data_IF_691184091763
#
_entry.id   IF_691184091763
#
_cell.length_a   1.000
_cell.length_b   1.000
_cell.length_c   1.000
_cell.angle_alpha   90.00
_cell.angle_beta   90.00
_cell.angle_gamma   90.00
#
_symmetry.space_group_name_H-M   'P 1'
#
loop_
_entity.id
_entity.type
_entity.pdbx_description
1 polymer ?
#
# COMPACT_ATOMS: atom_id res chain seq x y z
N UNK A 1 -30.60 -49.30 -63.16
CA UNK A 1 -29.05 -48.43 -62.64
C UNK A 1 -29.04 -47.05 -63.24
N UNK A 2 -29.54 -45.90 -61.85
CA UNK A 2 -29.82 -44.72 -61.87
C UNK A 2 -28.43 -43.53 -62.52
N UNK A 3 -27.38 -43.61 -63.60
CA UNK A 3 -26.14 -42.48 -63.49
C UNK A 3 -26.52 -41.44 -62.42
N UNK A 4 -26.17 -40.97 -61.82
CA UNK A 4 -26.36 -39.97 -60.58
C UNK A 4 -25.41 -38.60 -61.52
N UNK A 5 -26.23 -37.41 -62.10
CA UNK A 5 -25.77 -36.32 -62.61
C UNK A 5 -24.78 -35.62 -62.06
N UNK A 6 -23.08 -35.45 -62.96
CA UNK A 6 -22.39 -34.65 -61.96
C UNK A 6 -22.76 -33.47 -62.15
N UNK A 7 -22.98 -32.85 -61.06
CA UNK A 7 -23.27 -31.50 -61.01
C UNK A 7 -21.78 -30.73 -61.48
N UNK A 8 -22.16 -29.79 -62.46
CA UNK A 8 -21.19 -29.20 -63.28
C UNK A 8 -20.79 -27.83 -62.48
N UNK A 9 -20.26 -28.12 -61.63
CA UNK A 9 -19.81 -26.75 -60.39
C UNK A 9 -19.73 -25.89 -61.45
N UNK A 10 -19.63 -24.77 -61.89
CA UNK A 10 -18.86 -23.64 -62.47
C UNK A 10 -18.02 -23.17 -61.71
N UNK A 11 -16.91 -22.96 -61.65
CA UNK A 11 -15.77 -22.60 -61.29
C UNK A 11 -16.16 -20.79 -61.05
N UNK A 12 -15.93 -20.37 -59.89
CA UNK A 12 -15.72 -18.91 -59.58
C UNK A 12 -15.10 -18.15 -59.88
N UNK A 13 -14.73 -17.20 -61.03
CA UNK A 13 -13.25 -16.60 -61.31
C UNK A 13 -13.43 -15.59 -60.63
N UNK A 14 -12.46 -15.36 -59.76
CA UNK A 14 -11.71 -14.67 -58.70
C UNK A 14 -11.00 -13.44 -58.67
N UNK A 15 -10.71 -13.06 -60.10
CA UNK A 15 -9.77 -12.49 -60.46
C UNK A 15 -10.03 -10.99 -60.36
N UNK A 16 -9.28 -10.04 -60.23
CA UNK A 16 -9.62 -8.21 -59.65
C UNK A 16 -10.57 -8.07 -58.24
N UNK A 17 -10.95 -9.46 -57.86
CA UNK A 17 -11.99 -9.46 -56.01
C UNK A 17 -10.57 -9.54 -55.13
N UNK A 18 -11.35 -8.38 -53.80
CA UNK A 18 -10.47 -8.39 -53.06
C UNK A 18 -11.01 -8.60 -51.50
N UNK A 19 -10.12 -9.21 -50.70
CA UNK A 19 -10.27 -10.46 -49.48
C UNK A 19 -9.50 -9.61 -48.56
N UNK A 20 -10.22 -8.88 -47.51
CA UNK A 20 -8.68 -7.94 -46.86
C UNK A 20 -8.33 -7.15 -47.79
N UNK A 21 -6.54 -7.52 -47.35
CA UNK A 21 -5.58 -7.21 -47.73
C UNK A 21 -5.59 -7.39 -49.25
N UNK A 22 -5.89 -8.57 -49.58
CA UNK A 22 -5.73 -9.37 -50.56
C UNK A 22 -6.46 -9.05 -51.84
N UNK A 23 -6.07 -8.41 -52.62
CA UNK A 23 -7.04 -8.20 -53.86
C UNK A 23 -5.73 -9.53 -54.85
N UNK A 24 -7.11 -10.20 -55.45
CA UNK A 24 -6.73 -11.62 -56.36
C UNK A 24 -6.31 -10.82 -58.03
N UNK A 25 -5.17 -11.28 -58.01
CA UNK A 25 -4.56 -10.67 -59.10
C UNK A 25 -4.61 -12.37 -60.27
N UNK A 26 -4.42 -13.58 -59.83
CA UNK A 26 -5.06 -14.52 -61.65
C UNK A 26 -4.63 -15.96 -60.81
N UNK A 27 -5.35 -16.91 -61.42
CA UNK A 27 -5.21 -18.09 -61.11
C UNK A 27 -3.64 -18.81 -60.56
N UNK A 28 -3.65 -18.93 -59.51
CA UNK A 28 -2.08 -20.48 -59.55
C UNK A 28 -2.27 -21.15 -59.52
N UNK A 29 -1.13 -22.13 -59.70
CA UNK A 29 -0.45 -23.63 -59.86
C UNK A 29 -0.86 -24.09 -58.19
N UNK A 30 -1.46 -25.52 -58.24
CA UNK A 30 -1.40 -25.77 -56.97
C UNK A 30 0.18 -25.84 -56.43
N UNK A 31 0.19 -25.68 -54.84
CA UNK A 31 1.38 -25.97 -54.69
C UNK A 31 1.78 -27.29 -54.04
N UNK A 32 2.83 -27.28 -54.25
CA UNK A 32 3.44 -28.56 -54.43
C UNK A 32 3.45 -29.78 -53.38
N UNK A 33 3.12 -28.82 -52.24
CA UNK A 33 2.90 -29.85 -50.88
C UNK A 33 1.48 -29.56 -50.43
N UNK A 34 0.80 -29.74 -51.05
CA UNK A 34 -0.69 -29.84 -51.32
C UNK A 34 -1.08 -31.14 -51.86
N UNK A 35 -2.24 -31.96 -51.47
CA UNK A 35 -2.50 -33.13 -52.40
C UNK A 35 -3.58 -31.91 -53.46
N UNK A 36 -3.43 -32.89 -54.51
CA UNK A 36 -4.26 -32.21 -55.73
C UNK A 36 -5.59 -32.37 -55.78
N UNK A 37 -6.62 -31.91 -54.31
CA UNK A 37 -7.97 -32.03 -54.36
C UNK A 37 -8.47 -31.80 -55.09
N UNK A 38 -8.28 -31.03 -56.32
CA UNK A 38 -9.17 -30.34 -57.25
C UNK A 38 -9.81 -29.12 -56.74
N UNK A 39 -8.84 -28.34 -56.06
CA UNK A 39 -8.76 -26.73 -55.29
C UNK A 39 -8.44 -25.84 -56.26
N UNK A 40 -9.14 -24.66 -56.52
CA UNK A 40 -8.47 -24.01 -57.06
C UNK A 40 -8.05 -22.69 -56.30
N UNK A 41 -6.79 -22.40 -56.62
CA UNK A 41 -5.21 -21.50 -55.87
C UNK A 41 -5.00 -20.33 -56.69
N UNK A 42 -5.33 -18.89 -56.08
CA UNK A 42 -5.15 -17.72 -56.83
C UNK A 42 -4.02 -17.15 -55.89
N UNK A 43 -2.87 -16.35 -57.11
CA UNK A 43 -1.66 -15.55 -56.73
C UNK A 43 -2.86 -14.36 -56.31
N UNK A 44 -2.22 -13.63 -55.58
CA UNK A 44 -3.32 -12.48 -54.52
C UNK A 44 -1.80 -11.29 -54.15
N UNK A 45 -1.82 -10.15 -55.04
CA UNK A 45 -1.20 -9.16 -53.90
C UNK A 45 -1.65 -8.14 -52.86
N UNK A 46 -0.96 -8.78 -51.70
CA UNK A 46 -1.44 -8.09 -50.41
C UNK A 46 -1.03 -6.35 -50.58
N UNK A 47 -1.68 -6.01 -49.77
CA UNK A 47 -1.40 -3.96 -49.23
C UNK A 47 -0.49 -4.01 -48.25
N UNK A 48 0.27 -5.27 -47.90
CA UNK A 48 1.62 -5.54 -47.33
C UNK A 48 2.72 -5.57 -48.64
N UNK A 49 2.55 -5.26 -49.86
CA UNK A 49 3.82 -5.36 -50.95
C UNK A 49 4.22 -6.57 -51.25
N UNK A 50 3.90 -7.74 -50.54
CA UNK A 50 4.15 -9.24 -50.65
C UNK A 50 3.04 -9.91 -51.40
N UNK A 51 3.19 -10.82 -51.91
CA UNK A 51 2.41 -11.55 -52.53
C UNK A 51 2.41 -13.15 -51.74
N UNK A 52 0.83 -13.93 -52.26
CA UNK A 52 0.58 -15.07 -51.64
C UNK A 52 -0.38 -15.45 -52.45
N UNK A 53 0.27 -17.64 -52.39
CA UNK A 53 -1.16 -17.88 -53.07
C UNK A 53 -1.80 -18.76 -52.03
N UNK A 54 -3.44 -18.14 -52.00
CA UNK A 54 -4.46 -18.63 -51.02
C UNK A 54 -5.36 -19.57 -52.13
N UNK A 55 -5.73 -20.48 -50.87
CA UNK A 55 -6.81 -21.08 -51.77
C UNK A 55 -8.16 -20.24 -52.21
N UNK A 56 -9.01 -20.74 -52.85
CA UNK A 56 -10.05 -19.74 -53.57
C UNK A 56 -11.49 -20.57 -52.12
N UNK A 57 -11.10 -21.53 -51.18
CA UNK A 57 -11.90 -21.94 -50.34
C UNK A 57 -11.70 -21.25 -48.86
N UNK A 58 -10.22 -20.68 -48.79
CA UNK A 58 -9.73 -19.91 -48.03
C UNK A 58 -10.48 -18.60 -48.01
N UNK A 59 -10.23 -17.83 -49.18
CA UNK A 59 -10.73 -16.25 -49.63
C UNK A 59 -12.28 -16.70 -49.30
N UNK A 60 -13.11 -16.91 -49.72
CA UNK A 60 -14.52 -17.19 -49.27
C UNK A 60 -15.09 -17.16 -48.42
N UNK A 61 -14.08 -17.69 -47.72
CA UNK A 61 -14.62 -18.11 -45.82
C UNK A 61 -14.10 -17.12 -44.82
N UNK A 62 -13.33 -16.05 -45.62
CA UNK A 62 -12.67 -15.13 -44.65
C UNK A 62 -11.12 -15.72 -43.93
N UNK A 63 -10.91 -16.83 -43.91
CA UNK A 63 -10.18 -17.45 -43.35
C UNK A 63 -8.83 -17.05 -43.64
N UNK A 64 -8.34 -16.15 -44.78
CA UNK A 64 -6.99 -15.73 -45.19
C UNK A 64 -7.54 -13.95 -45.77
N UNK A 65 -6.89 -13.02 -44.89
CA UNK A 65 -7.64 -11.93 -45.52
C UNK A 65 -5.79 -11.29 -45.91
N UNK A 66 -4.94 -11.47 -45.46
CA UNK A 66 -3.85 -11.14 -46.12
C UNK A 66 -2.96 -12.35 -46.08
N UNK A 67 -1.65 -11.63 -46.51
CA UNK A 67 0.18 -12.25 -46.62
C UNK A 67 0.50 -12.84 -45.59
N UNK A 68 -0.31 -12.59 -44.15
CA UNK A 68 -0.10 -12.94 -42.68
C UNK A 68 0.51 -11.37 -42.07
N UNK A 69 0.72 -10.43 -42.90
CA UNK A 69 0.93 -8.93 -42.06
C UNK A 69 0.09 -8.88 -41.08
N UNK A 70 -1.53 -9.27 -40.97
CA UNK A 70 -2.08 -8.66 -40.51
C UNK A 70 -1.67 -9.52 -38.96
N UNK A 71 -1.35 -10.66 -38.84
CA UNK A 71 -0.86 -10.79 -37.54
C UNK A 71 0.15 -10.36 -37.07
N UNK A 72 1.56 -10.21 -38.23
CA UNK A 72 2.25 -9.81 -37.70
C UNK A 72 2.90 -8.64 -36.94
N UNK A 73 1.39 -7.12 -37.86
CA UNK A 73 0.73 -5.85 -37.40
C UNK A 73 0.23 -6.06 -35.96
N UNK A 74 -0.39 -6.87 -35.74
CA UNK A 74 -0.92 -6.95 -34.53
C UNK A 74 -0.16 -7.40 -33.61
N UNK A 75 1.14 -8.21 -33.72
CA UNK A 75 2.14 -8.70 -33.15
C UNK A 75 3.32 -8.21 -32.71
N UNK A 76 3.44 -6.66 -33.78
CA UNK A 76 3.72 -5.18 -33.39
C UNK A 76 3.57 -4.34 -32.13
N UNK A 77 2.10 -4.38 -32.41
CA UNK A 77 0.96 -3.00 -31.67
C UNK A 77 1.35 -3.77 -30.03
N UNK A 78 1.00 -4.83 -30.43
CA UNK A 78 1.29 -5.95 -28.77
C UNK A 78 2.61 -6.35 -27.94
N UNK A 79 3.94 -5.68 -29.03
CA UNK A 79 5.35 -6.11 -28.82
C UNK A 79 5.15 -5.63 -27.22
N UNK A 80 5.98 -6.38 -26.30
CA UNK A 80 5.61 -5.72 -24.60
C UNK A 80 6.86 -4.37 -24.86
N UNK A 81 6.37 -3.35 -24.79
CA UNK A 81 6.59 -1.98 -24.74
C UNK A 81 8.15 -2.08 -24.03
N UNK A 82 9.25 -2.81 -23.27
CA UNK A 82 10.19 -3.06 -22.38
C UNK A 82 10.30 -4.07 -21.86
N UNK A 83 10.07 -5.19 -22.73
CA UNK A 83 11.00 -6.75 -22.60
C UNK A 83 10.74 -7.65 -20.97
N UNK A 84 10.15 -6.56 -20.07
CA UNK A 84 10.29 -7.33 -18.79
C UNK A 84 9.29 -8.06 -17.90
N UNK A 85 7.98 -8.08 -18.66
CA UNK A 85 6.88 -8.77 -18.56
C UNK A 85 7.30 -10.16 -19.77
N UNK A 86 7.54 -11.63 -19.42
CA UNK A 86 7.79 -12.59 -20.74
C UNK A 86 6.58 -13.18 -20.15
N UNK A 87 6.37 -14.16 -21.34
CA UNK A 87 4.72 -15.28 -21.18
C UNK A 87 5.75 -16.37 -20.15
N UNK A 88 5.08 -15.98 -18.71
CA UNK A 88 5.62 -17.17 -17.54
C UNK A 88 6.92 -16.77 -16.63
N UNK A 89 7.39 -15.45 -16.63
CA UNK A 89 8.12 -14.70 -16.04
C UNK A 89 8.17 -12.91 -16.28
N UNK A 90 8.03 -12.74 -14.75
CA UNK A 90 8.76 -11.21 -14.86
C UNK A 90 10.11 -10.67 -14.48
N UNK A 91 10.55 -10.23 -14.55
CA UNK A 91 12.09 -9.59 -14.49
C UNK A 91 11.59 -9.13 -13.07
N UNK A 92 12.89 -9.56 -12.31
CA UNK A 92 13.06 -8.73 -10.66
C UNK A 92 12.90 -7.20 -10.45
N UNK A 93 12.81 -6.35 -11.47
CA UNK A 93 12.85 -5.12 -11.34
C UNK A 93 11.14 -5.00 -11.64
N UNK A 94 10.57 -5.62 -12.19
CA UNK A 94 8.99 -5.34 -12.70
C UNK A 94 8.30 -5.76 -11.37
N UNK A 95 8.90 -6.77 -10.96
CA UNK A 95 8.14 -7.06 -9.50
C UNK A 95 8.20 -6.05 -8.88
N UNK A 96 9.59 -6.06 -8.20
CA UNK A 96 9.75 -5.22 -7.46
C UNK A 96 9.04 -3.35 -7.54
N UNK A 97 8.93 -2.98 -8.65
CA UNK A 97 7.95 -1.79 -8.82
C UNK A 97 6.32 -2.36 -8.82
N UNK A 98 5.89 -3.20 -9.59
CA UNK A 98 4.74 -3.80 -8.98
C UNK A 98 4.54 -4.00 -7.69
N UNK A 99 5.46 -4.46 -7.01
CA UNK A 99 5.07 -5.30 -4.93
C UNK A 99 4.85 -3.25 -4.91
N UNK A 100 5.88 -2.48 -5.20
CA UNK A 100 5.60 -0.86 -4.81
C UNK A 100 4.15 -0.61 -4.90
N UNK A 101 3.92 -0.25 -6.33
CA UNK A 101 2.35 -0.10 -6.46
C UNK A 101 1.59 -0.47 -5.65
N UNK A 102 1.24 -1.54 -5.37
CA UNK A 102 0.34 -2.57 -4.85
C UNK A 102 0.12 -2.45 -3.17
N UNK A 103 1.17 -2.37 -2.25
CA UNK A 103 2.02 -1.69 -0.94
C UNK A 103 1.07 -0.22 -0.87
N UNK A 104 0.89 0.37 -1.88
CA UNK A 104 1.11 1.89 -1.48
C UNK A 104 -0.57 2.18 -2.14
N UNK A 105 -1.45 1.50 -3.72
CA UNK A 105 -2.63 2.23 -3.67
C UNK A 105 -3.23 1.08 -3.82
N UNK A 106 -3.21 -0.47 -3.11
CA UNK A 106 -4.32 -1.59 -3.26
C UNK A 106 -4.52 -1.31 -1.56
N UNK A 107 -5.53 -1.32 -1.57
CA UNK A 107 -5.78 -1.40 -0.07
C UNK A 107 -6.26 -2.48 0.59
N UNK A 108 -6.36 -3.48 -0.22
CA UNK A 108 -6.57 -5.22 -0.27
C UNK A 108 -4.89 -6.19 0.13
N UNK A 109 -3.67 -5.23 0.12
CA UNK A 109 -2.49 -5.35 0.08
C UNK A 109 -2.71 -5.64 1.52
N UNK A 110 -1.96 -7.00 1.91
CA UNK A 110 -1.33 -7.05 3.33
C UNK A 110 -0.40 -6.27 3.77
N UNK A 111 0.45 -5.31 3.44
CA UNK A 111 1.26 -4.28 3.86
C UNK A 111 0.74 -2.83 3.30
N UNK A 112 -0.93 -2.63 2.82
CA UNK A 112 -1.13 -0.92 2.80
C UNK A 112 -1.19 -0.43 4.26
N UNK A 113 -1.68 -0.98 5.12
CA UNK A 113 -1.25 -0.47 6.70
C UNK A 113 -0.02 0.71 6.82
N UNK A 114 1.02 -0.34 6.33
CA UNK A 114 2.39 0.35 6.43
C UNK A 114 2.94 1.24 5.32
N UNK A 115 2.26 1.05 4.21
CA UNK A 115 2.70 2.17 3.35
C UNK A 115 1.08 3.13 3.06
N UNK A 116 0.47 2.42 1.97
CA UNK A 116 -0.91 3.52 1.96
C UNK A 116 -1.58 4.16 3.00
N UNK A 117 -2.15 3.23 3.80
CA UNK A 117 -2.57 3.40 4.78
C UNK A 117 -2.12 4.64 5.58
N UNK A 118 -0.64 5.03 5.92
CA UNK A 118 -0.06 6.06 6.20
C UNK A 118 -0.14 7.32 5.15
N UNK A 119 -0.49 7.24 3.86
CA UNK A 119 -0.19 8.49 3.08
C UNK A 119 1.01 8.22 2.31
N UNK A 120 1.86 7.02 2.23
CA UNK A 120 2.63 6.63 1.57
C UNK A 120 2.58 6.66 0.38
N UNK A 121 3.01 7.30 -0.60
CA UNK A 121 2.40 7.09 -2.22
C UNK A 121 3.39 6.87 -3.36
N UNK A 122 3.65 6.86 -4.12
CA UNK A 122 3.94 6.98 -5.35
C UNK A 122 4.32 8.28 -6.31
N UNK A 123 5.61 8.88 -6.99
CA UNK A 123 5.06 10.19 -7.54
C UNK A 123 4.54 9.97 -8.90
N UNK A 124 3.82 10.74 -9.79
CA UNK A 124 3.04 10.48 -10.73
C UNK A 124 3.86 9.82 -12.12
N UNK A 125 5.04 10.22 -12.51
CA UNK A 125 6.14 10.27 -12.88
C UNK A 125 6.33 8.26 -13.00
N UNK A 126 6.11 7.84 -11.64
CA UNK A 126 6.42 6.05 -11.70
C UNK A 126 4.96 5.64 -11.98
N UNK A 127 4.34 6.18 -12.07
CA UNK A 127 2.90 5.44 -12.77
C UNK A 127 3.30 4.51 -13.78
N UNK A 128 4.07 5.23 -14.64
CA UNK A 128 4.94 3.88 -15.57
C UNK A 128 6.31 3.30 -15.40
N UNK A 129 6.05 1.95 -15.62
CA UNK A 129 7.43 1.01 -15.71
C UNK A 129 8.44 1.73 -16.33
N UNK A 130 8.27 2.28 -17.56
CA UNK A 130 9.23 2.63 -18.35
C UNK A 130 10.08 3.59 -17.61
N UNK A 131 9.66 4.62 -17.17
CA UNK A 131 9.98 6.04 -15.93
C UNK A 131 10.55 5.31 -14.79
N UNK A 132 10.18 4.33 -14.18
CA UNK A 132 10.96 3.52 -13.25
C UNK A 132 11.68 3.34 -13.55
N UNK A 133 11.53 2.61 -14.35
CA UNK A 133 13.09 2.03 -15.15
C UNK A 133 14.61 3.16 -15.44
N UNK A 134 13.99 4.00 -16.40
CA UNK A 134 15.03 5.09 -16.77
C UNK A 134 15.34 5.98 -15.41
N UNK A 135 14.53 5.91 -14.15
CA UNK A 135 15.08 6.39 -13.08
C UNK A 135 16.03 5.69 -12.03
N UNK A 136 15.80 4.40 -11.59
CA UNK A 136 15.96 3.37 -10.77
C UNK A 136 17.71 2.80 -11.78
N UNK A 137 17.13 2.32 -13.21
CA UNK A 137 18.09 1.11 -13.63
C UNK A 137 17.58 -0.29 -12.76
N UNK A 138 18.04 -0.92 -13.73
CA UNK A 138 17.81 -2.42 -13.28
C UNK A 138 18.08 -2.70 -12.08
N UNK A 139 17.19 -3.77 -11.51
CA UNK A 139 17.79 -3.76 -10.15
C UNK A 139 18.95 -5.08 -9.99
N UNK A 140 19.80 -4.54 -9.40
CA UNK A 140 21.01 -5.49 -9.24
C UNK A 140 20.87 -6.49 -8.22
N UNK A 141 21.66 -7.91 -8.25
CA UNK A 141 21.25 -8.39 -7.91
C UNK A 141 21.45 -8.83 -6.24
N UNK A 142 20.53 -9.16 -5.30
CA UNK A 142 20.73 -9.24 -3.88
C UNK A 142 19.98 -7.91 -3.25
N UNK A 143 20.07 -7.11 -4.27
CA UNK A 143 19.20 -5.68 -4.24
C UNK A 143 17.38 -5.41 -3.80
N UNK A 144 17.20 -4.72 -3.17
CA UNK A 144 15.65 -4.27 -3.04
C UNK A 144 15.28 -2.85 -3.18
N UNK A 145 14.79 -2.39 -3.41
CA UNK A 145 13.85 -1.28 -3.22
C UNK A 145 13.64 -0.49 -1.78
N UNK A 146 14.46 1.03 -1.77
CA UNK A 146 14.41 1.27 0.01
C UNK A 146 13.96 2.82 -0.62
N UNK A 147 13.60 3.40 0.37
CA UNK A 147 12.84 4.56 0.76
C UNK A 147 13.68 5.94 1.66
N UNK A 148 14.99 6.29 0.90
CA UNK A 148 16.03 7.00 1.66
C UNK A 148 16.06 8.29 0.42
N UNK A 149 16.75 9.35 1.53
CA UNK A 149 16.68 9.76 3.13
C UNK A 149 16.06 9.72 4.03
N UNK A 150 14.73 9.54 3.67
CA UNK A 150 13.36 9.57 4.42
C UNK A 150 12.69 8.25 3.99
N UNK A 151 13.17 7.35 5.08
CA UNK A 151 11.89 6.38 5.13
C UNK A 151 10.22 6.39 5.41
N UNK A 152 9.79 7.84 5.44
CA UNK A 152 8.38 8.37 5.91
C UNK A 152 8.30 9.05 4.60
N UNK A 153 8.60 9.46 3.98
CA UNK A 153 8.93 9.96 2.24
C UNK A 153 7.77 8.97 1.38
N UNK A 154 7.58 9.38 0.23
CA UNK A 154 7.43 8.73 -1.08
C UNK A 154 7.96 7.87 -1.94
N UNK A 155 7.58 7.08 -2.87
CA UNK A 155 8.25 6.82 -3.83
C UNK A 155 8.37 7.46 -4.81
N UNK A 156 9.61 7.77 -5.27
CA UNK A 156 10.63 8.69 -6.24
C UNK A 156 12.01 8.74 -6.71
N UNK A 157 12.33 9.39 -7.17
CA UNK A 157 13.83 9.41 -7.85
C UNK A 157 14.78 9.75 -6.58
N UNK A 158 14.25 10.81 -5.73
CA UNK A 158 15.07 11.86 -4.58
C UNK A 158 14.80 11.22 -3.25
N UNK A 159 13.94 9.88 -3.00
CA UNK A 159 13.72 9.30 -2.26
C UNK A 159 14.24 7.96 -2.02
N UNK A 160 14.39 7.24 -3.49
CA UNK A 160 14.55 5.67 -3.47
C UNK A 160 16.28 5.01 -3.79
N UNK A 161 16.65 4.49 -3.32
CA UNK A 161 17.73 3.68 -3.77
C UNK A 161 17.60 2.08 -3.80
N UNK A 162 18.55 1.27 -4.56
CA UNK A 162 18.63 0.08 -4.23
C UNK A 162 19.48 -0.18 -2.99
N UNK A 163 19.04 -1.43 -1.97
CA UNK A 163 19.82 -1.13 -0.76
C UNK A 163 20.07 -2.59 -0.52
N UNK A 164 20.82 -3.14 -0.04
CA UNK A 164 20.91 -4.56 0.65
C UNK A 164 20.03 -4.76 1.86
N UNK A 165 19.79 -5.68 2.48
CA UNK A 165 19.45 -6.04 3.91
C UNK A 165 19.50 -5.40 4.99
N UNK A 166 21.11 -5.27 4.78
CA UNK A 166 21.45 -4.44 5.88
C UNK A 166 21.29 -3.20 6.24
N UNK A 167 21.35 -2.16 4.79
CA UNK A 167 20.84 -1.02 4.80
C UNK A 167 19.68 -0.70 5.13
N UNK A 168 18.44 -1.67 4.51
CA UNK A 168 17.63 -1.29 4.72
C UNK A 168 17.08 -1.88 6.39
N UNK A 169 17.32 -2.41 6.87
CA UNK A 169 17.55 -2.60 8.00
C UNK A 169 17.67 -1.11 8.87
N UNK A 170 18.87 -0.84 8.75
CA UNK A 170 19.43 0.50 9.08
C UNK A 170 18.66 1.50 9.49
N UNK A 171 17.80 1.34 8.40
CA UNK A 171 16.84 2.55 7.40
C UNK A 171 15.85 2.49 8.11
N UNK A 172 15.20 1.69 9.11
CA UNK A 172 14.15 1.07 9.44
C UNK A 172 13.78 2.24 10.65
N UNK A 173 12.36 2.96 10.90
CA UNK A 173 12.34 3.63 11.40
C UNK A 173 12.49 3.58 13.23
N UNK A 174 12.55 2.54 13.56
CA UNK A 174 13.11 2.08 14.96
C UNK A 174 14.33 1.80 14.44
N UNK A 175 15.22 2.10 14.21
CA UNK A 175 16.93 1.56 13.87
C UNK A 175 17.37 2.94 13.53
N UNK A 176 16.43 3.90 13.06
CA UNK A 176 16.86 4.95 11.94
C UNK A 176 17.87 5.67 12.88
N UNK A 177 18.99 6.33 12.60
CA UNK A 177 20.43 6.42 12.96
C UNK A 177 20.13 7.97 12.43
N UNK A 178 20.31 9.00 13.44
CA UNK A 178 20.33 10.22 13.77
C UNK A 178 21.93 10.99 13.73
N UNK A 179 22.36 12.08 12.89
CA UNK A 179 23.51 12.82 13.01
C UNK A 179 23.19 13.61 13.83
N UNK A 180 24.16 13.67 14.85
CA UNK A 180 24.61 15.02 16.08
C UNK A 180 25.90 15.23 16.56
N UNK A 181 26.42 16.19 16.27
CA UNK A 181 27.57 16.58 16.76
C UNK A 181 28.48 15.55 16.36
N UNK A 182 28.92 15.22 14.77
CA UNK A 182 29.63 14.18 14.56
C UNK A 182 29.27 12.73 15.03
N UNK A 183 28.12 12.55 15.71
CA UNK A 183 27.64 11.14 15.98
C UNK A 183 26.95 10.72 15.15
N UNK A 184 26.20 9.03 14.67
CA UNK A 184 25.28 8.69 14.33
C UNK A 184 25.03 7.79 15.28
N UNK A 185 23.61 8.07 15.82
CA UNK A 185 22.94 6.82 16.69
C UNK A 185 21.79 7.08 16.40
N UNK A 186 20.73 5.81 17.46
CA UNK A 186 19.49 6.12 17.55
C UNK A 186 18.70 6.76 17.97
N UNK A 187 17.39 7.40 17.52
CA UNK A 187 17.06 8.48 18.56
C UNK A 187 16.94 7.93 19.79
N UNK A 188 16.86 6.41 20.09
CA UNK A 188 16.63 5.67 21.39
C UNK A 188 18.19 5.97 22.70
N UNK A 189 19.28 5.69 21.89
CA UNK A 189 20.22 5.67 22.03
C UNK A 189 20.79 7.68 22.59
N UNK A 190 20.35 8.53 21.41
CA UNK A 190 20.30 10.32 22.41
C UNK A 190 19.26 10.57 23.15
N UNK A 191 18.37 9.41 23.16
CA UNK A 191 17.29 9.64 24.32
C UNK A 191 18.23 9.63 25.70
N UNK A 192 19.18 8.31 25.66
CA UNK A 192 20.09 8.05 26.85
C UNK A 192 20.61 9.34 27.20
N UNK A 193 21.42 9.82 25.99
CA UNK A 193 22.52 10.20 26.07
C UNK A 193 22.78 11.65 26.54
N UNK A 194 21.10 12.35 25.56
CA UNK A 194 20.73 13.91 26.24
C UNK A 194 19.46 14.16 27.72
N UNK A 195 19.65 12.89 27.70
CA UNK A 195 18.31 12.88 29.10
C UNK A 195 16.94 12.85 28.44
N UNK A 196 17.11 13.87 27.40
CA UNK A 196 15.41 13.93 26.70
C UNK A 196 14.71 12.64 26.59
N UNK A 197 13.50 12.51 27.02
CA UNK A 197 12.55 11.43 26.91
C UNK A 197 12.47 11.04 25.42
N UNK A 198 12.67 9.87 25.19
CA UNK A 198 12.57 9.85 23.82
C UNK A 198 11.02 9.68 23.28
N UNK A 199 10.16 9.76 23.56
CA UNK A 199 8.67 10.22 23.41
C UNK A 199 8.75 11.66 22.91
N UNK A 200 9.06 12.17 23.43
CA UNK A 200 9.83 13.51 23.29
C UNK A 200 10.03 13.83 22.10
N UNK A 201 11.28 13.60 21.70
CA UNK A 201 12.42 13.68 20.57
C UNK A 201 11.63 13.24 19.39
N UNK A 202 10.57 11.89 19.82
CA UNK A 202 10.11 11.56 18.67
C UNK A 202 8.72 12.78 18.24
N UNK A 203 8.00 13.03 19.30
CA UNK A 203 7.18 14.20 18.72
C UNK A 203 7.59 15.25 18.42
N UNK A 204 9.14 16.07 18.54
CA UNK A 204 9.81 16.98 18.02
C UNK A 204 9.72 16.79 16.83
N UNK A 205 10.50 15.80 15.99
CA UNK A 205 11.18 15.40 14.75
C UNK A 205 9.42 15.49 13.91
N UNK A 206 8.80 14.16 14.62
CA UNK A 206 7.53 13.39 13.48
C UNK A 206 6.45 14.59 13.64
N UNK A 207 5.91 15.46 14.57
CA UNK A 207 4.75 15.85 15.08
C UNK A 207 5.25 17.28 14.73
N UNK A 208 6.23 17.92 15.19
CA UNK A 208 6.49 19.27 15.32
C UNK A 208 7.82 19.50 14.18
N UNK A 209 7.90 18.95 13.33
CA UNK A 209 9.31 18.97 11.99
C UNK A 209 10.16 19.54 12.40
N UNK A 210 10.70 19.23 13.62
CA UNK A 210 12.01 19.70 14.14
C UNK A 210 12.91 19.40 13.45
N UNK A 211 14.27 19.90 13.37
CA UNK A 211 15.53 19.36 13.00
C UNK A 211 16.12 18.60 14.19
N UNK A 212 17.10 17.47 13.49
CA UNK A 212 17.47 16.56 14.88
C UNK A 212 18.36 17.34 15.79
N UNK A 213 19.24 18.95 15.12
CA UNK A 213 19.83 19.52 16.09
C UNK A 213 19.34 20.68 16.80
N UNK A 214 17.94 20.58 16.58
CA UNK A 214 17.06 21.38 17.57
C UNK A 214 16.07 20.55 18.08
N UNK A 215 15.90 19.15 17.99
CA UNK A 215 15.22 18.07 18.59
C UNK A 215 15.75 17.95 19.93
N UNK A 216 17.46 17.82 19.54
CA UNK A 216 18.61 17.81 20.80
C UNK A 216 19.17 18.26 21.21
N UNK A 217 19.02 19.49 21.26
CA UNK A 217 19.82 20.78 21.63
C UNK A 217 18.79 21.93 22.72
N UNK A 218 16.73 21.29 22.43
CA UNK A 218 16.21 22.05 23.19
C UNK A 218 15.93 21.06 24.28
N UNK A 219 16.11 21.46 25.76
CA UNK A 219 15.95 21.25 27.06
C UNK A 219 14.20 20.84 26.98
N UNK A 220 13.42 19.81 27.48
CA UNK A 220 12.03 20.09 27.60
C UNK A 220 11.76 21.24 28.83
N UNK A 221 10.90 21.65 28.24
CA UNK A 221 10.08 22.49 28.99
C UNK A 221 9.65 21.70 30.18
N UNK A 222 10.22 21.64 32.05
CA UNK A 222 9.73 21.43 32.84
C UNK A 222 8.39 22.06 32.76
N UNK A 223 7.12 20.93 32.70
CA UNK A 223 5.89 20.89 32.91
C UNK A 223 5.73 21.07 34.35
N UNK A 224 5.89 22.11 35.48
CA UNK A 224 5.19 22.42 36.66
C UNK A 224 3.88 21.73 36.74
N UNK A 225 3.83 19.91 37.38
CA UNK A 225 2.31 19.68 37.56
C UNK A 225 1.86 20.87 39.07
N UNK A 226 0.73 21.39 38.61
CA UNK A 226 -0.32 22.12 39.10
C UNK A 226 0.17 21.50 40.57
N UNK A 227 0.69 22.11 41.54
CA UNK A 227 0.38 21.31 42.85
C UNK A 227 -1.30 21.39 43.71
N UNK A 228 -1.71 20.22 43.55
CA UNK A 228 -3.51 20.22 43.55
C UNK A 228 -3.71 20.86 44.52
N UNK A 229 -4.65 21.70 44.77
CA UNK A 229 -4.89 22.35 45.90
C UNK A 229 -5.59 21.10 46.76
N UNK A 230 -5.12 20.78 48.18
CA UNK A 230 -5.72 19.92 49.10
C UNK A 230 -6.92 20.28 49.47
N UNK A 231 -7.82 18.78 49.11
CA UNK A 231 -9.21 19.26 49.34
C UNK A 231 -9.28 18.97 50.84
N UNK A 232 -9.96 20.33 51.39
CA UNK A 232 -9.80 20.15 52.49
C UNK A 232 -11.98 19.65 53.04
N UNK A 233 -11.65 18.76 54.18
CA UNK A 233 -12.77 18.54 54.58
C UNK A 233 -13.04 18.49 56.22
N UNK A 234 -14.60 18.94 56.15
CA UNK A 234 -14.70 18.97 57.73
C UNK A 234 -15.72 18.10 58.10
N UNK A 235 -15.09 17.35 59.04
CA UNK A 235 -16.25 16.42 60.00
C UNK A 235 -16.27 16.70 61.61
N UNK A 236 -17.01 16.58 61.84
CA UNK A 236 -17.77 17.23 63.82
C UNK A 236 -16.52 18.57 63.87
N UNK A 237 -17.11 19.23 62.93
CA UNK A 237 -16.10 21.19 63.15
C UNK A 237 -14.45 20.77 63.09
N UNK A 238 -13.78 19.62 62.66
CA UNK A 238 -12.54 19.57 62.38
C UNK A 238 -12.41 19.65 60.96
N UNK A 239 -11.37 20.54 60.65
CA UNK A 239 -10.92 20.86 59.20
C UNK A 239 -9.59 20.32 58.98
N UNK A 240 -9.55 19.03 57.82
CA UNK A 240 -8.42 18.14 57.42
C UNK A 240 -8.52 18.07 56.29
N UNK A 241 -7.17 17.94 55.41
CA UNK A 241 -7.22 17.41 54.34
C UNK A 241 -7.40 15.86 54.14
N UNK A 242 -7.97 15.91 53.03
CA UNK A 242 -8.33 14.14 52.89
C UNK A 242 -7.16 13.22 53.28
N UNK A 243 -5.66 13.50 52.74
CA UNK A 243 -5.00 12.69 52.97
C UNK A 243 -4.66 12.50 54.48
N UNK A 244 -4.75 13.92 55.51
CA UNK A 244 -4.37 13.70 56.90
C UNK A 244 -6.32 13.25 57.58
N UNK A 245 -6.82 12.98 56.75
CA UNK A 245 -8.15 11.91 57.41
C UNK A 245 -7.53 10.71 57.03
N UNK A 246 -7.49 10.31 56.15
CA UNK A 246 -7.28 8.92 55.25
C UNK A 246 -5.81 8.74 56.69
N UNK A 247 -5.07 9.44 57.03
CA UNK A 247 -3.85 8.99 58.00
C UNK A 247 -4.50 8.76 59.30
N UNK A 248 -5.08 9.51 59.76
CA UNK A 248 -6.21 8.91 61.29
C UNK A 248 -7.08 8.09 61.05
N UNK A 249 -7.69 7.53 59.58
CA UNK A 249 -8.18 6.61 59.57
C UNK A 249 -7.72 5.37 59.10
N UNK A 250 -6.51 5.21 58.75
CA UNK A 250 -5.74 3.59 58.39
C UNK A 250 -6.01 3.68 56.93
N UNK A 251 -6.58 4.71 56.21
CA UNK A 251 -7.51 4.57 54.88
C UNK A 251 -6.01 4.68 53.37
N UNK A 252 -6.09 4.50 52.16
CA UNK A 252 -4.94 5.25 51.51
C UNK A 252 -5.68 6.56 51.28
N UNK A 253 -4.93 7.62 51.24
CA UNK A 253 -5.44 9.32 51.21
C UNK A 253 -7.04 9.18 49.60
N UNK A 254 -6.40 8.36 48.43
CA UNK A 254 -6.99 8.14 46.94
C UNK A 254 -8.21 8.01 47.73
N UNK A 255 -8.39 7.29 48.69
CA UNK A 255 -10.08 6.32 48.90
C UNK A 255 -10.76 7.48 49.59
N UNK A 256 -10.52 8.02 50.68
CA UNK A 256 -11.10 9.31 50.97
C UNK A 256 -11.19 10.40 50.32
N UNK A 257 -10.61 10.89 49.56
CA UNK A 257 -10.77 11.78 48.59
C UNK A 257 -11.44 11.73 47.48
N UNK A 258 -11.74 10.13 47.14
CA UNK A 258 -12.44 9.54 45.77
C UNK A 258 -13.93 9.80 46.78
N UNK A 259 -14.26 9.18 47.56
CA UNK A 259 -15.59 9.08 48.26
C UNK A 259 -15.80 10.70 48.27
N UNK A 260 -15.16 11.31 49.14
CA UNK A 260 -15.55 12.86 49.40
C UNK A 260 -15.96 13.97 48.07
N UNK A 261 -14.84 13.79 47.42
CA UNK A 261 -15.33 14.33 45.70
C UNK A 261 -16.58 13.22 45.45
N UNK A 262 -17.37 12.56 45.23
CA UNK A 262 -17.97 11.96 44.96
C UNK A 262 -19.18 11.93 45.82
N UNK A 263 -18.91 12.85 46.81
CA UNK A 263 -20.76 13.31 47.71
C UNK A 263 -20.56 12.16 48.68
N UNK A 264 -20.02 11.56 49.00
CA UNK A 264 -20.09 10.54 50.30
C UNK A 264 -21.00 11.26 51.50
N UNK A 265 -21.93 11.05 52.15
CA UNK A 265 -22.10 11.29 53.16
C UNK A 265 -20.48 11.38 54.63
N UNK A 266 -20.26 12.20 55.23
CA UNK A 266 -18.81 12.55 56.13
C UNK A 266 -18.62 11.42 57.05
N UNK A 267 -19.57 10.69 57.61
CA UNK A 267 -19.38 9.52 58.49
C UNK A 267 -19.71 7.97 57.91
N UNK A 268 -19.39 8.47 56.48
CA UNK A 268 -18.78 7.04 55.10
C UNK A 268 -17.65 7.16 54.81
N UNK A 269 -16.98 8.52 55.28
CA UNK A 269 -15.67 8.90 54.40
C UNK A 269 -14.49 7.40 54.92
N UNK A 270 -14.63 7.39 56.21
CA UNK A 270 -13.76 6.63 57.22
C UNK A 270 -14.08 4.81 56.92
N UNK A 271 -15.46 4.50 56.25
CA UNK A 271 -15.56 3.04 55.73
C UNK A 271 -14.68 2.22 55.57
N UNK A 272 -14.07 0.78 56.18
CA UNK A 272 -13.54 -0.10 55.48
C UNK A 272 -13.70 -0.11 53.92
N UNK A 273 -12.79 -0.29 53.17
CA UNK A 273 -12.66 -1.39 52.03
C UNK A 273 -13.34 -2.18 51.90
N UNK A 274 -14.07 -2.50 50.80
CA UNK A 274 -14.91 -3.57 50.66
C UNK A 274 -16.71 -3.29 50.65
N UNK A 275 -16.61 -1.79 51.99
CA UNK A 275 -18.28 -1.73 52.21
C UNK A 275 -19.34 -0.86 51.41
N UNK A 276 -19.23 -1.41 50.20
CA UNK A 276 -19.85 -0.79 49.21
C UNK A 276 -20.80 -0.89 49.13
N UNK A 277 -21.88 -1.66 49.73
CA UNK A 277 -23.27 -2.12 49.75
C UNK A 277 -24.06 -1.05 50.45
N UNK A 278 -23.48 0.09 50.85
CA UNK A 278 -24.59 1.16 51.59
C UNK A 278 -24.67 2.12 50.71
N UNK A 279 -24.39 2.90 50.21
CA UNK A 279 -24.37 4.29 49.53
C UNK A 279 -25.96 3.65 48.26
N UNK A 280 -26.58 2.37 48.75
CA UNK A 280 -27.54 2.37 47.49
C UNK A 280 -28.65 2.30 48.44
N UNK A 281 -28.47 2.10 49.70
CA UNK A 281 -29.89 1.89 50.98
C UNK A 281 -30.26 3.11 51.09
N UNK A 282 -29.86 4.33 51.37
CA UNK A 282 -29.63 5.68 51.79
C UNK A 282 -30.64 6.32 51.20
N UNK A 283 -30.51 6.11 49.81
CA UNK A 283 -31.82 6.67 48.67
C UNK A 283 -33.22 6.24 48.56
N UNK A 284 -33.38 4.80 49.05
CA UNK A 284 -34.33 4.45 49.22
C UNK A 284 -35.17 4.72 50.71
N UNK A 285 -34.26 5.19 51.59
CA UNK A 285 -35.03 5.28 52.87
C UNK A 285 -35.76 6.75 52.84
N UNK A 286 -35.04 7.71 52.44
CA UNK A 286 -35.33 9.26 51.98
C UNK A 286 -37.04 8.97 51.44
N UNK A 287 -37.27 8.42 50.64
CA UNK A 287 -38.49 8.37 49.71
C UNK A 287 -39.74 7.83 50.75
N UNK A 288 -39.22 6.64 51.30
CA UNK A 288 -40.61 6.17 52.34
C UNK A 288 -40.47 7.05 53.43
N UNK A 289 -39.55 7.86 54.12
CA UNK A 289 -40.55 8.96 55.16
C UNK A 289 -40.79 10.00 54.55
N UNK A 290 -40.97 10.66 53.27
CA UNK A 290 -42.22 11.47 52.84
C UNK A 290 -43.20 11.34 52.47
N UNK A 291 -43.51 10.31 53.09
CA UNK A 291 -45.61 9.69 52.70
C UNK A 291 -45.86 9.34 53.69
N UNK A 292 -45.95 9.35 55.20
CA UNK A 292 -46.40 9.32 56.13
C UNK A 292 -46.40 10.72 56.87
#
# INVERSE_FOLDING_TARGET
MARSQKHNTKMVDMAGQRFGRLLVLSRAATPSHVSNQGRAYWLCACDCGEESVVSGKSLRTDKTRSCGCLIADAAKVHARVHGHARPGSHTRTYHTWQAMRRRCLQEKDSHFAEYGGRGITICERWNSFERFLEDMGERPAGLSLDRYPDVNGNYEPGNCRWATIKEQNENKRNSLAYEFKGRRLSLKDWAKETGIGYATLRDRIRNRGWTIDRALSTSPEVREKPKSTPMIIEIDGVEKCASEWARSWGLPPYVVWKRAKNGWPKELLSAPLGSVRIANVIEQSEHENASL
#
